data_IF_566626658178
#
_entry.id   IF_566626658178
#
_cell.length_a   1.000
_cell.length_b   1.000
_cell.length_c   1.000
_cell.angle_alpha   90.00
_cell.angle_beta   90.00
_cell.angle_gamma   90.00
#
_symmetry.space_group_name_H-M   'P 1'
#
loop_
_entity.id
_entity.type
_entity.pdbx_description
1 polymer ?
#
# COMPACT_ATOMS: atom_id res chain seq x y z
N UNK A 1 -18.23 -19.54 16.72
CA UNK A 1 -18.17 -18.77 18.05
C UNK A 1 -17.02 -19.78 18.82
N UNK A 2 -15.68 -19.32 19.07
CA UNK A 2 -14.79 -20.31 20.13
C UNK A 2 -14.18 -19.71 21.04
N UNK A 3 -14.49 -20.12 22.09
CA UNK A 3 -13.39 -20.09 23.07
C UNK A 3 -11.97 -19.82 23.19
N UNK A 4 -11.26 -19.57 24.09
CA UNK A 4 -9.90 -19.03 24.07
C UNK A 4 -9.06 -20.74 24.61
N UNK A 5 -9.63 -21.71 25.29
CA UNK A 5 -9.61 -23.06 25.25
C UNK A 5 -9.43 -23.79 24.40
N UNK A 6 -10.59 -23.64 23.47
CA UNK A 6 -10.74 -24.24 22.20
C UNK A 6 -9.74 -23.94 21.20
N UNK A 7 -9.62 -22.48 20.93
CA UNK A 7 -8.56 -21.73 20.04
C UNK A 7 -6.97 -22.54 20.43
N UNK A 8 -6.48 -22.60 21.34
CA UNK A 8 -5.53 -22.55 22.22
C UNK A 8 -4.64 -24.23 21.48
N UNK A 9 -6.01 -25.23 22.00
CA UNK A 9 -5.63 -26.30 21.04
C UNK A 9 -5.62 -26.72 19.93
N UNK A 10 -6.40 -25.80 19.02
CA UNK A 10 -6.47 -25.77 17.84
C UNK A 10 -5.37 -25.37 16.92
N UNK A 11 -4.70 -24.00 17.84
CA UNK A 11 -3.34 -23.55 17.52
C UNK A 11 -1.97 -24.43 17.52
N UNK A 12 -2.28 -25.41 18.96
CA UNK A 12 -1.29 -26.25 18.88
C UNK A 12 -1.32 -27.36 18.21
N UNK A 13 -2.46 -27.67 17.57
CA UNK A 13 -2.75 -28.82 16.67
C UNK A 13 -1.87 -28.50 15.15
N UNK A 14 -1.98 -26.99 14.56
CA UNK A 14 -1.80 -26.64 13.69
C UNK A 14 -0.41 -26.18 13.61
N UNK A 15 0.32 -25.37 15.12
CA UNK A 15 1.74 -24.61 14.34
C UNK A 15 2.75 -25.97 15.43
N UNK A 16 1.82 -26.19 16.72
CA UNK A 16 2.89 -27.04 18.04
C UNK A 16 4.15 -27.83 17.09
N UNK A 17 4.08 -28.58 15.81
CA UNK A 17 5.16 -28.59 15.02
C UNK A 17 6.45 -28.17 14.75
N UNK A 18 6.02 -26.71 14.39
CA UNK A 18 6.92 -25.55 13.82
C UNK A 18 7.90 -25.42 14.78
N UNK A 19 9.26 -25.19 14.10
CA UNK A 19 10.76 -25.12 14.75
C UNK A 19 10.38 -23.98 15.67
N UNK A 20 11.25 -23.97 17.05
CA UNK A 20 11.01 -23.10 17.68
C UNK A 20 11.85 -21.84 17.75
N UNK A 21 13.24 -22.29 16.65
CA UNK A 21 13.82 -21.10 16.14
C UNK A 21 14.24 -20.82 14.60
N UNK A 22 14.01 -19.70 14.23
CA UNK A 22 13.79 -19.51 12.87
C UNK A 22 15.41 -18.27 12.83
N UNK A 23 15.64 -19.12 11.33
CA UNK A 23 17.04 -18.14 10.77
C UNK A 23 16.75 -17.05 10.38
N UNK A 24 16.10 -15.84 10.44
CA UNK A 24 15.89 -15.21 9.56
C UNK A 24 17.56 -14.05 9.42
N UNK A 25 17.55 -13.97 8.05
CA UNK A 25 18.44 -13.05 7.68
C UNK A 25 18.17 -11.60 7.90
N UNK A 26 19.02 -10.86 8.35
CA UNK A 26 18.72 -9.33 8.26
C UNK A 26 18.07 -8.78 6.60
N UNK A 27 16.85 -8.03 7.33
CA UNK A 27 16.69 -7.07 5.84
C UNK A 27 17.17 -5.81 6.02
N UNK A 28 17.95 -5.57 4.75
CA UNK A 28 18.05 -3.75 5.16
C UNK A 28 16.80 -2.55 4.41
N UNK A 29 16.94 -1.55 5.35
CA UNK A 29 16.39 -0.26 4.90
C UNK A 29 16.80 -0.06 3.90
N UNK A 30 15.82 0.07 3.00
CA UNK A 30 15.53 0.72 1.31
C UNK A 30 14.98 1.90 0.97
N UNK A 31 15.42 3.07 0.47
CA UNK A 31 14.67 4.09 0.47
C UNK A 31 14.27 3.91 -1.23
N UNK A 32 13.18 4.31 -1.65
CA UNK A 32 12.52 4.39 -2.98
C UNK A 32 13.55 5.56 -3.80
N UNK A 33 13.86 5.35 -4.95
CA UNK A 33 14.96 5.96 -5.79
C UNK A 33 13.85 6.84 -6.69
N UNK A 34 13.59 7.80 -6.09
CA UNK A 34 12.62 9.13 -6.48
C UNK A 34 13.37 10.25 -7.43
N UNK A 35 12.61 11.25 -8.24
CA UNK A 35 13.08 11.86 -8.69
C UNK A 35 13.59 11.73 -9.94
N UNK A 36 13.16 10.54 -10.84
CA UNK A 36 12.89 9.58 -12.06
C UNK A 36 11.69 9.82 -12.53
N UNK A 37 11.56 9.58 -14.12
CA UNK A 37 10.67 9.50 -14.88
C UNK A 37 10.89 8.36 -16.01
N UNK A 38 10.04 7.16 -15.73
CA UNK A 38 10.70 5.55 -16.36
C UNK A 38 9.21 6.27 -17.49
N UNK A 39 9.20 5.37 -18.86
CA UNK A 39 8.46 5.53 -19.64
C UNK A 39 8.82 4.15 -20.36
N UNK A 40 7.90 3.26 -20.42
CA UNK A 40 7.65 1.72 -20.88
C UNK A 40 6.47 1.86 -21.92
N UNK A 41 7.04 1.59 -23.17
CA UNK A 41 5.88 1.69 -24.41
C UNK A 41 5.49 0.72 -24.69
N UNK A 42 4.04 0.15 -24.52
CA UNK A 42 3.77 -1.38 -24.61
C UNK A 42 2.22 -0.71 -25.56
N UNK A 43 2.47 -1.68 -26.67
CA UNK A 43 1.34 -1.80 -27.69
C UNK A 43 -0.19 -1.89 -27.05
N UNK A 44 -0.79 -1.00 -26.16
CA UNK A 44 -2.03 -1.51 -25.55
C UNK A 44 -2.17 0.20 -25.82
N UNK A 45 -4.12 -0.12 -25.78
CA UNK A 45 -4.61 1.44 -25.96
C UNK A 45 -4.83 2.61 -25.26
N UNK A 46 -4.14 2.13 -23.75
CA UNK A 46 -4.30 3.37 -22.63
C UNK A 46 -2.95 3.50 -22.06
N UNK A 47 -2.74 4.51 -21.50
CA UNK A 47 -1.36 4.97 -20.86
C UNK A 47 -1.76 4.36 -19.02
N UNK A 48 -1.12 3.53 -18.82
CA UNK A 48 -1.07 3.75 -17.14
C UNK A 48 0.38 4.92 -16.36
N UNK A 49 -0.33 5.52 -15.17
CA UNK A 49 0.58 6.19 -14.52
C UNK A 49 0.86 5.82 -13.07
N UNK A 50 1.98 6.02 -12.84
CA UNK A 50 2.29 5.68 -11.71
C UNK A 50 3.15 6.52 -10.94
N UNK A 51 2.90 7.50 -10.00
CA UNK A 51 3.29 8.52 -9.00
C UNK A 51 3.92 7.70 -7.84
N UNK A 52 5.28 8.07 -7.24
CA UNK A 52 5.65 8.09 -6.10
C UNK A 52 6.20 9.20 -5.42
N UNK A 53 6.53 9.16 -4.12
CA UNK A 53 6.78 10.02 -3.10
C UNK A 53 7.48 9.49 -2.27
N UNK A 54 8.24 9.26 -1.21
CA UNK A 54 8.51 9.29 0.35
C UNK A 54 7.58 9.12 0.68
N UNK A 55 7.56 7.58 1.61
CA UNK A 55 6.37 7.26 2.45
C UNK A 55 6.22 7.52 4.08
N UNK A 56 5.74 6.85 4.24
CA UNK A 56 5.64 7.04 5.90
C UNK A 56 5.57 5.94 6.57
N UNK A 57 6.81 5.42 7.57
CA UNK A 57 6.86 4.12 8.32
C UNK A 57 5.90 3.31 9.60
N UNK A 58 5.28 2.43 9.59
CA UNK A 58 4.50 1.89 10.38
C UNK A 58 4.56 2.39 12.08
N UNK A 59 5.88 2.30 12.21
CA UNK A 59 6.02 2.89 13.68
C UNK A 59 6.30 4.42 13.98
N UNK A 60 6.20 4.91 12.53
CA UNK A 60 6.31 6.78 12.47
C UNK A 60 5.08 7.22 13.77
N UNK A 61 5.28 8.09 14.40
CA UNK A 61 4.07 8.83 15.43
C UNK A 61 3.14 9.24 14.42
N UNK A 62 3.79 9.71 13.08
CA UNK A 62 2.41 10.40 11.87
C UNK A 62 1.95 9.56 11.25
N UNK A 63 2.08 7.96 11.33
CA UNK A 63 1.49 7.04 10.31
C UNK A 63 -0.11 6.95 10.98
N UNK A 64 -0.82 7.26 11.17
CA UNK A 64 -2.18 7.51 10.86
C UNK A 64 -2.50 8.99 10.60
N UNK A 65 -1.73 10.02 10.71
CA UNK A 65 -2.07 11.39 9.80
C UNK A 65 -1.73 11.07 8.73
N UNK A 66 -1.16 10.05 8.34
CA UNK A 66 -0.63 9.96 6.88
C UNK A 66 -1.64 9.11 6.45
N UNK A 67 -2.63 7.85 7.15
CA UNK A 67 -3.48 7.11 7.08
C UNK A 67 -4.63 7.89 6.22
N UNK A 68 -5.02 9.10 7.15
CA UNK A 68 -6.26 9.89 6.84
C UNK A 68 -6.27 10.74 5.79
N UNK A 69 -4.60 11.29 5.41
CA UNK A 69 -4.21 12.23 4.34
C UNK A 69 -4.74 11.32 3.29
N UNK A 70 -4.25 10.07 3.03
CA UNK A 70 -4.66 9.29 1.96
C UNK A 70 -5.96 9.33 1.68
N UNK A 71 -6.72 8.85 2.50
CA UNK A 71 -8.08 8.56 2.17
C UNK A 71 -8.66 10.12 1.75
N UNK A 72 -8.04 11.20 1.91
CA UNK A 72 -8.23 12.10 2.21
C UNK A 72 -8.09 12.72 0.15
N UNK A 73 -6.87 12.22 0.21
CA UNK A 73 -6.47 12.62 -1.17
C UNK A 73 -6.79 11.45 -2.13
N UNK A 74 -6.74 10.16 -2.19
CA UNK A 74 -6.78 9.72 -3.19
C UNK A 74 -7.21 7.78 -2.67
N UNK A 75 -7.45 7.53 -1.07
CA UNK A 75 -7.41 6.31 -0.85
C UNK A 75 -8.80 6.55 -0.86
N UNK A 76 -9.81 7.22 -0.62
CA UNK A 76 -11.22 6.73 -0.88
C UNK A 76 -11.62 6.41 -2.22
N UNK A 77 -12.68 5.43 -2.90
CA UNK A 77 -12.82 5.29 -4.14
C UNK A 77 -14.15 6.29 -4.79
N UNK A 78 -14.87 6.98 -3.88
CA UNK A 78 -15.53 8.21 -4.25
C UNK A 78 -15.84 9.44 -4.02
N UNK A 79 -15.47 9.58 -2.62
CA UNK A 79 -15.09 11.25 -1.94
C UNK A 79 -13.95 12.17 -1.98
N UNK A 80 -12.70 11.11 -2.58
CA UNK A 80 -11.20 11.64 -2.46
C UNK A 80 -11.11 12.68 -3.26
N UNK A 81 -10.08 13.58 -3.53
CA UNK A 81 -9.59 14.94 -4.13
C UNK A 81 -9.19 14.09 -5.54
N UNK A 82 -8.68 13.16 -5.61
CA UNK A 82 -8.20 12.39 -7.27
C UNK A 82 -9.69 12.88 -7.57
N UNK A 83 -10.58 11.42 -7.16
CA UNK A 83 -11.80 10.67 -7.80
C UNK A 83 -12.37 12.03 -8.12
N UNK A 84 -12.84 13.02 -7.66
CA UNK A 84 -13.46 14.40 -7.91
C UNK A 84 -12.89 14.57 -8.97
N UNK A 85 -11.59 15.51 -8.95
CA UNK A 85 -10.79 16.04 -9.70
C UNK A 85 -10.58 15.14 -11.48
N UNK A 86 -10.27 14.32 -11.39
CA UNK A 86 -9.69 13.73 -12.45
C UNK A 86 -10.71 12.67 -12.83
N UNK A 87 -11.45 12.03 -12.22
CA UNK A 87 -12.68 11.34 -12.77
C UNK A 87 -13.96 11.77 -12.89
N UNK A 88 -14.56 12.48 -12.27
CA UNK A 88 -15.70 13.28 -12.02
C UNK A 88 -15.60 14.64 -12.53
N UNK A 89 -14.96 15.36 -12.13
CA UNK A 89 -14.99 16.91 -13.24
C UNK A 89 -14.17 16.49 -14.49
N UNK A 90 -13.35 15.91 -14.75
CA UNK A 90 -12.78 15.80 -16.39
C UNK A 90 -13.06 14.37 -16.99
N UNK A 91 -13.14 13.39 -16.50
CA UNK A 91 -13.56 12.17 -17.05
C UNK A 91 -11.93 11.27 -17.55
N UNK A 92 -11.04 11.83 -17.14
CA UNK A 92 -9.48 12.17 -17.60
C UNK A 92 -9.09 10.57 -17.62
N UNK A 93 -9.84 9.30 -16.62
CA UNK A 93 -9.39 8.37 -15.81
C UNK A 93 -10.66 7.43 -15.37
N UNK A 94 -10.88 6.35 -15.52
CA UNK A 94 -11.92 5.58 -15.11
C UNK A 94 -11.77 5.49 -13.43
N UNK A 95 -10.42 5.54 -12.97
CA UNK A 95 -9.79 5.07 -11.60
C UNK A 95 -8.48 6.22 -11.81
N UNK A 96 -8.37 6.39 -10.30
CA UNK A 96 -7.50 6.77 -10.01
C UNK A 96 -7.36 6.98 -8.38
N UNK A 97 -6.55 6.82 -7.71
CA UNK A 97 -6.02 6.24 -6.23
C UNK A 97 -4.74 6.91 -5.75
N UNK A 98 -4.62 6.79 -4.32
CA UNK A 98 -3.44 6.29 -3.84
C UNK A 98 -3.69 5.53 -2.66
N UNK A 99 -2.69 5.17 -2.57
CA UNK A 99 -1.79 4.17 -1.67
C UNK A 99 -0.40 4.37 -0.56
N UNK A 100 -0.39 4.04 0.35
CA UNK A 100 0.61 4.25 1.51
C UNK A 100 1.04 2.48 1.41
N UNK A 101 2.53 2.59 0.86
CA UNK A 101 3.53 1.33 0.84
C UNK A 101 3.66 1.29 2.22
N UNK A 102 3.79 0.45 2.87
CA UNK A 102 4.39 0.58 4.51
C UNK A 102 5.35 -1.07 4.73
N UNK A 103 5.64 -1.35 4.01
CA UNK A 103 6.72 -2.31 4.06
C UNK A 103 7.63 -2.17 5.70
N UNK A 104 7.82 -3.01 5.97
CA UNK A 104 9.10 -2.92 7.19
C UNK A 104 10.31 -2.45 6.73
N UNK A 105 10.71 -2.69 5.99
CA UNK A 105 12.18 -1.78 5.08
C UNK A 105 12.12 -1.11 4.10
N UNK A 106 10.72 -0.84 3.43
CA UNK A 106 10.70 -0.01 2.42
C UNK A 106 9.23 0.71 2.05
N UNK A 107 8.83 2.15 2.28
CA UNK A 107 8.39 2.78 2.35
C UNK A 107 7.72 3.77 1.34
N UNK A 108 6.41 4.05 0.73
CA UNK A 108 6.20 5.05 -0.27
C UNK A 108 4.74 5.45 -0.33
N UNK A 109 4.71 6.63 -0.77
CA UNK A 109 3.17 7.19 -1.37
C UNK A 109 3.08 6.76 -2.78
N UNK A 110 2.35 5.96 -3.35
CA UNK A 110 1.68 5.73 -4.74
C UNK A 110 0.47 6.87 -4.99
N UNK A 111 0.51 7.02 -5.86
CA UNK A 111 -0.58 7.53 -6.80
C UNK A 111 -0.46 7.17 -8.27
N UNK A 112 -1.98 6.02 -8.67
CA UNK A 112 -2.16 5.24 -10.00
C UNK A 112 -3.28 5.77 -10.31
N UNK A 113 -3.24 5.77 -11.97
CA UNK A 113 -4.21 5.57 -12.66
C UNK A 113 -4.65 3.96 -13.37
N UNK A 114 -6.14 3.85 -13.33
CA UNK A 114 -6.92 2.88 -13.81
C UNK A 114 -7.68 3.08 -15.06
N UNK A 115 -8.16 1.96 -15.62
CA UNK A 115 -8.65 1.73 -16.78
C UNK A 115 -10.05 1.69 -16.03
#
# INVERSE_FOLDING_TARGET
DIDAATLGGKLDEVFGELPDKQTLAPVADVAPKLGQQLEVNYDLPQTSLQLAWPGVKRSDPDFYAAVLMNEILGGSTFTSRLYEEVREKRGLAYGVSSDLVDHQHSNALLVTTAT
#
